data_IF_239233465190
#
_entry.id   IF_239233465190
#
_cell.length_a   1.000
_cell.length_b   1.000
_cell.length_c   1.000
_cell.angle_alpha   90.00
_cell.angle_beta   90.00
_cell.angle_gamma   90.00
#
_symmetry.space_group_name_H-M   'P 1'
#
loop_
_entity.id
_entity.type
_entity.pdbx_description
1 polymer ?
#
# COMPACT_ATOMS: atom_id res chain seq x y z
N UNK A 1 -11.70 -35.36 11.82
CA UNK A 1 -12.72 -35.04 11.61
C UNK A 1 -13.02 -34.19 10.40
N UNK A 2 -12.46 -32.80 10.59
CA UNK A 2 -12.27 -32.02 9.57
C UNK A 2 -12.19 -32.10 7.86
N UNK A 3 -11.02 -32.66 8.06
CA UNK A 3 -10.49 -33.14 6.49
C UNK A 3 -10.94 -34.27 6.10
N UNK A 4 -11.57 -35.35 6.68
CA UNK A 4 -12.18 -36.38 6.17
C UNK A 4 -13.66 -36.05 5.98
N UNK A 5 -14.17 -34.56 6.66
CA UNK A 5 -15.73 -34.02 6.32
C UNK A 5 -15.47 -33.58 4.60
N UNK A 6 -14.32 -32.69 4.54
CA UNK A 6 -14.06 -32.02 3.09
C UNK A 6 -13.70 -32.68 1.95
N UNK A 7 -13.11 -33.98 2.21
CA UNK A 7 -13.12 -35.01 1.57
C UNK A 7 -14.09 -35.85 1.02
N UNK A 8 -15.01 -36.28 1.72
CA UNK A 8 -16.70 -36.99 1.98
C UNK A 8 -17.25 -35.91 0.90
N UNK A 9 -17.32 -34.37 1.49
CA UNK A 9 -17.82 -33.19 0.51
C UNK A 9 -17.87 -33.20 -0.98
N UNK A 10 -16.36 -33.15 -1.13
CA UNK A 10 -15.89 -33.71 -2.72
C UNK A 10 -16.26 -34.79 -3.21
N UNK A 11 -16.62 -35.93 -2.94
CA UNK A 11 -17.32 -37.14 -3.80
C UNK A 11 -18.35 -36.81 -3.79
N UNK A 12 -18.78 -36.16 -2.74
CA UNK A 12 -20.94 -36.03 -3.18
C UNK A 12 -20.88 -35.26 -4.49
N UNK A 13 -20.40 -34.07 -4.98
CA UNK A 13 -20.12 -33.57 -5.47
C UNK A 13 -19.87 -33.94 -6.83
N UNK A 14 -18.43 -34.89 -6.89
CA UNK A 14 -18.21 -35.28 -8.12
C UNK A 14 -19.49 -36.23 -8.89
N UNK A 15 -20.25 -37.33 -8.32
CA UNK A 15 -21.36 -37.31 -9.26
C UNK A 15 -22.31 -36.76 -9.82
N UNK A 16 -22.46 -35.36 -9.04
CA UNK A 16 -23.65 -34.56 -9.29
C UNK A 16 -22.63 -33.33 -10.70
N UNK A 17 -21.23 -33.71 -10.90
CA UNK A 17 -20.43 -33.27 -12.04
C UNK A 17 -20.38 -34.45 -13.11
N UNK A 18 -20.57 -35.55 -12.89
CA UNK A 18 -20.63 -36.69 -13.82
C UNK A 18 -21.92 -36.45 -14.21
N UNK A 19 -22.96 -36.50 -13.71
CA UNK A 19 -24.19 -36.42 -14.37
C UNK A 19 -24.51 -35.62 -15.54
N UNK A 20 -23.80 -34.25 -14.79
CA UNK A 20 -24.25 -32.94 -15.51
C UNK A 20 -23.33 -33.28 -17.16
N UNK A 21 -21.88 -33.39 -16.71
CA UNK A 21 -21.13 -33.45 -17.63
C UNK A 21 -21.62 -34.24 -18.75
N UNK A 22 -22.71 -35.48 -18.87
CA UNK A 22 -23.06 -36.62 -19.26
C UNK A 22 -24.53 -35.60 -19.68
N UNK A 23 -25.39 -35.12 -19.52
CA UNK A 23 -26.00 -34.54 -19.77
C UNK A 23 -25.98 -33.69 -20.67
N UNK A 24 -24.88 -32.84 -20.50
CA UNK A 24 -24.60 -31.84 -21.88
C UNK A 24 -24.19 -32.36 -23.22
N UNK A 25 -23.68 -33.59 -23.15
CA UNK A 25 -22.62 -34.37 -24.22
C UNK A 25 -21.44 -34.13 -23.81
N UNK A 26 -20.48 -34.07 -22.33
CA UNK A 26 -19.84 -33.60 -22.59
C UNK A 26 -18.59 -34.71 -22.24
N UNK A 27 -17.70 -35.22 -23.22
CA UNK A 27 -17.15 -36.61 -23.10
C UNK A 27 -15.54 -36.08 -22.17
N UNK A 28 -15.08 -36.99 -21.31
CA UNK A 28 -14.34 -37.07 -20.80
C UNK A 28 -14.33 -38.44 -20.10
N UNK A 29 -12.69 -38.73 -19.62
CA UNK A 29 -12.40 -39.65 -18.43
C UNK A 29 -13.05 -39.32 -16.96
N UNK A 30 -13.90 -40.22 -16.83
CA UNK A 30 -15.05 -40.45 -15.87
C UNK A 30 -14.39 -41.29 -14.45
N UNK A 31 -13.88 -42.32 -15.03
CA UNK A 31 -13.30 -43.20 -14.16
C UNK A 31 -11.85 -42.63 -13.71
N UNK A 32 -11.20 -42.72 -14.44
CA UNK A 32 -9.59 -41.46 -14.12
C UNK A 32 -9.92 -40.59 -13.99
N UNK A 33 -10.17 -39.77 -12.70
CA UNK A 33 -10.41 -38.05 -12.50
C UNK A 33 -9.23 -38.01 -12.06
N UNK A 34 -8.88 -36.17 -12.46
CA UNK A 34 -7.62 -35.63 -11.86
C UNK A 34 -8.00 -35.35 -10.03
N UNK A 35 -7.20 -36.02 -9.20
CA UNK A 35 -7.64 -35.82 -7.82
C UNK A 35 -6.33 -35.09 -6.76
N UNK A 36 -6.39 -33.93 -6.90
CA UNK A 36 -5.46 -33.01 -6.43
C UNK A 36 -4.58 -33.42 -5.28
N UNK A 37 -5.05 -34.50 -3.82
CA UNK A 37 -5.02 -34.83 -2.96
C UNK A 37 -4.77 -36.62 -3.00
N UNK A 38 -4.78 -36.52 -4.40
CA UNK A 38 -4.08 -37.99 -4.51
C UNK A 38 -2.31 -38.24 -4.50
N UNK A 39 -1.64 -39.37 -3.32
CA UNK A 39 -0.21 -39.45 -3.86
C UNK A 39 0.87 -39.24 -5.08
N UNK A 40 -0.27 -39.92 -6.11
CA UNK A 40 0.38 -39.58 -7.68
C UNK A 40 0.31 -37.98 -7.97
N UNK A 41 -0.58 -37.06 -7.97
CA UNK A 41 -0.80 -35.62 -8.29
C UNK A 41 0.29 -35.39 -7.49
N UNK A 42 0.42 -35.75 -5.75
CA UNK A 42 1.37 -34.70 -4.96
C UNK A 42 2.73 -35.14 -5.21
N UNK A 43 2.99 -36.01 -6.05
CA UNK A 43 4.48 -36.65 -6.19
C UNK A 43 4.88 -35.69 -7.54
N UNK A 44 4.40 -35.35 -8.29
CA UNK A 44 4.22 -35.02 -9.76
C UNK A 44 4.47 -33.36 -9.56
N UNK A 45 3.45 -32.98 -8.54
CA UNK A 45 3.38 -31.20 -8.05
C UNK A 45 4.95 -31.22 -7.37
N UNK A 46 5.72 -32.24 -6.47
CA UNK A 46 7.03 -31.94 -5.79
C UNK A 46 7.97 -32.11 -6.87
N UNK A 47 7.65 -32.89 -7.80
CA UNK A 47 8.70 -33.07 -9.20
C UNK A 47 8.71 -31.82 -9.85
N UNK A 48 7.63 -31.07 -9.92
CA UNK A 48 7.70 -29.74 -11.27
C UNK A 48 8.28 -28.82 -9.67
N UNK A 49 8.25 -28.68 -8.66
CA UNK A 49 8.49 -27.86 -7.81
C UNK A 49 10.23 -28.13 -7.78
N UNK A 50 11.23 -29.15 -7.08
CA UNK A 50 12.38 -29.33 -7.35
C UNK A 50 12.70 -29.11 -8.63
N UNK A 51 11.91 -29.47 -9.99
CA UNK A 51 12.67 -28.64 -10.83
C UNK A 51 12.96 -27.07 -11.37
N UNK A 52 11.77 -26.66 -10.54
CA UNK A 52 11.79 -25.18 -10.38
C UNK A 52 12.94 -24.77 -9.30
N UNK A 53 13.35 -25.27 -8.43
CA UNK A 53 14.09 -25.00 -7.17
C UNK A 53 15.86 -25.47 -7.81
N UNK A 54 15.70 -26.09 -8.66
CA UNK A 54 17.12 -26.82 -9.04
C UNK A 54 17.38 -25.58 -10.40
N UNK A 55 16.66 -24.82 -11.01
CA UNK A 55 16.70 -24.08 -11.60
C UNK A 55 17.18 -21.97 -11.09
N UNK A 56 16.63 -22.57 -9.65
CA UNK A 56 17.02 -21.49 -9.16
C UNK A 56 15.88 -20.18 -8.79
N UNK A 57 14.94 -20.39 -9.61
CA UNK A 57 13.44 -19.68 -9.94
C UNK A 57 12.35 -19.56 -8.25
N UNK A 58 12.58 -20.64 -7.51
CA UNK A 58 12.12 -20.72 -6.19
C UNK A 58 13.00 -19.88 -5.29
N UNK A 59 12.46 -18.62 -4.77
CA UNK A 59 12.89 -17.95 -3.90
C UNK A 59 12.18 -17.63 -2.76
N UNK A 60 12.87 -17.40 -1.33
CA UNK A 60 12.24 -16.68 -0.36
C UNK A 60 12.16 -14.74 -0.34
N UNK A 61 10.86 -14.64 -1.00
CA UNK A 61 10.17 -13.35 -0.85
C UNK A 61 9.22 -12.52 -0.08
N UNK A 62 9.33 -10.92 0.27
CA UNK A 62 7.75 -10.95 0.63
C UNK A 62 7.00 -10.29 -0.23
N UNK A 63 5.98 -10.23 0.44
CA UNK A 63 4.87 -9.58 -0.65
C UNK A 63 3.89 -8.82 0.51
N UNK A 64 3.15 -7.66 0.03
CA UNK A 64 1.95 -7.08 0.78
C UNK A 64 1.03 -7.92 0.37
N UNK A 65 0.52 -8.23 2.00
CA UNK A 65 -1.15 -8.52 1.54
C UNK A 65 -2.33 -8.42 2.75
N UNK A 66 -3.56 -7.60 2.38
CA UNK A 66 -4.59 -7.42 3.27
C UNK A 66 -4.65 -8.87 4.34
N UNK A 67 -4.59 -8.20 5.79
CA UNK A 67 -4.70 -9.04 6.95
C UNK A 67 -5.40 -8.88 7.77
N UNK A 68 -6.31 -9.66 8.45
CA UNK A 68 -7.37 -9.68 8.68
C UNK A 68 -6.86 -10.04 10.35
N UNK A 69 -6.62 -9.17 11.58
CA UNK A 69 -6.42 -9.48 13.04
C UNK A 69 -7.29 -10.07 13.52
N UNK A 70 -8.40 -10.41 13.46
CA UNK A 70 -9.37 -11.12 14.24
C UNK A 70 -9.40 -12.58 13.80
N UNK A 71 -9.06 -12.76 12.47
CA UNK A 71 -8.86 -14.17 12.15
C UNK A 71 -7.58 -14.55 11.98
N UNK A 72 -6.24 -13.47 12.12
CA UNK A 72 -5.35 -13.89 12.13
C UNK A 72 -4.85 -14.85 10.88
N UNK A 73 -4.96 -14.38 9.70
CA UNK A 73 -4.75 -15.00 8.47
C UNK A 73 -4.92 -14.06 7.25
N UNK A 74 -4.14 -13.71 6.49
CA UNK A 74 -4.26 -13.20 5.52
C UNK A 74 -5.33 -13.09 4.31
N UNK A 75 -5.70 -12.08 3.72
CA UNK A 75 -6.93 -12.39 3.23
C UNK A 75 -6.65 -11.86 1.35
N UNK A 76 -7.11 -13.35 0.60
CA UNK A 76 -7.55 -12.84 -0.77
C UNK A 76 -7.68 -11.37 -1.15
N UNK A 77 -7.78 -11.00 -2.36
CA UNK A 77 -8.00 -9.43 -3.29
C UNK A 77 -9.69 -10.18 -3.35
N UNK A 78 -10.23 -11.02 -3.85
CA UNK A 78 -11.90 -10.98 -3.46
C UNK A 78 -12.18 -11.15 -2.46
N UNK A 79 -11.88 -11.54 -1.14
CA UNK A 79 -12.56 -11.51 0.09
C UNK A 79 -12.61 -9.67 0.62
N UNK A 80 -11.42 -9.28 0.14
CA UNK A 80 -11.20 -7.59 0.16
C UNK A 80 -12.23 -6.77 -0.28
N UNK A 81 -12.19 -7.27 -1.79
CA UNK A 81 -13.05 -6.39 -2.30
C UNK A 81 -14.85 -6.80 -2.11
N UNK A 82 -15.11 -7.85 -1.61
CA UNK A 82 -16.50 -7.70 -0.90
C UNK A 82 -16.42 -7.19 0.17
N UNK A 83 -15.95 -6.80 1.34
CA UNK A 83 -15.69 -5.84 1.85
C UNK A 83 -15.67 -4.44 2.25
N UNK A 84 -15.81 -3.95 0.95
CA UNK A 84 -15.57 -2.33 0.72
C UNK A 84 -17.13 -1.67 1.77
N UNK A 85 -17.20 -0.74 2.77
CA UNK A 85 -17.89 0.11 2.98
C UNK A 85 -17.58 1.34 3.24
N UNK A 86 -18.51 2.15 3.46
CA UNK A 86 -18.41 3.57 3.58
C UNK A 86 -18.25 3.79 4.84
N UNK A 87 -17.17 4.22 5.68
CA UNK A 87 -17.04 4.44 7.34
C UNK A 87 -16.85 5.95 7.58
N UNK A 88 -17.06 6.41 8.56
CA UNK A 88 -16.34 7.49 9.09
C UNK A 88 -15.05 7.41 10.16
N UNK A 89 -14.09 7.62 9.56
CA UNK A 89 -12.79 8.04 10.11
C UNK A 89 -12.23 9.34 10.47
N UNK A 90 -11.36 9.03 11.55
CA UNK A 90 -10.49 10.18 12.09
C UNK A 90 -9.27 10.20 11.16
N UNK A 91 -9.42 11.37 10.21
CA UNK A 91 -7.90 11.89 10.14
C UNK A 91 -7.14 12.64 10.36
N UNK A 92 -5.72 12.96 10.70
CA UNK A 92 -4.75 13.59 11.15
C UNK A 92 -4.12 14.03 9.68
N UNK A 93 -3.58 15.19 10.13
CA UNK A 93 -2.96 16.05 8.86
C UNK A 93 -1.24 16.35 9.87
N UNK A 94 -0.57 15.75 9.29
CA UNK A 94 0.83 15.67 10.34
C UNK A 94 1.69 16.32 9.39
N UNK A 95 2.46 17.21 10.35
CA UNK A 95 4.25 18.00 9.66
C UNK A 95 5.18 17.68 9.72
N UNK A 96 5.93 17.13 8.62
CA UNK A 96 7.33 16.38 8.59
C UNK A 96 8.35 17.21 8.26
N UNK A 97 9.11 18.32 9.37
CA UNK A 97 10.39 19.38 8.70
C UNK A 97 10.96 18.52 8.37
N UNK A 98 11.23 19.58 7.26
CA UNK A 98 11.93 19.56 6.38
C UNK A 98 13.55 20.03 6.30
N UNK A 99 14.66 18.88 6.29
CA UNK A 99 16.34 19.16 6.43
C UNK A 99 16.48 21.03 5.84
N UNK A 100 17.32 21.21 6.83
CA UNK A 100 17.97 22.54 6.17
C UNK A 100 17.16 23.76 5.87
N UNK A 101 15.67 23.97 6.28
CA UNK A 101 14.62 24.76 6.12
C UNK A 101 13.76 25.26 6.93
N UNK A 102 12.81 26.12 7.19
CA UNK A 102 12.04 26.51 8.28
C UNK A 102 10.62 26.40 7.96
N UNK A 103 10.43 24.97 7.23
CA UNK A 103 9.21 24.32 6.60
C UNK A 103 9.15 23.07 6.80
N UNK A 104 7.47 22.63 6.54
CA UNK A 104 7.20 21.10 6.37
C UNK A 104 6.54 20.81 5.74
N UNK A 105 6.64 19.25 5.26
CA UNK A 105 5.70 18.72 4.51
C UNK A 105 4.14 18.26 5.51
N UNK A 106 3.17 18.83 4.81
CA UNK A 106 2.08 18.35 5.15
C UNK A 106 1.52 17.00 4.63
N UNK A 107 1.51 15.90 5.70
CA UNK A 107 0.76 14.57 5.12
C UNK A 107 -0.21 14.24 5.91
N UNK A 108 -1.46 13.47 4.93
CA UNK A 108 -2.75 13.44 5.53
C UNK A 108 -2.47 11.87 6.02
N UNK A 109 -3.07 11.81 6.77
CA UNK A 109 -3.21 10.20 6.86
C UNK A 109 -4.60 9.38 7.84
N UNK A 110 -5.71 8.61 7.17
CA UNK A 110 -6.32 8.04 7.82
C UNK A 110 -6.09 6.82 9.32
N UNK A 111 -4.82 6.51 9.01
CA UNK A 111 -3.58 5.47 10.10
C UNK A 111 -2.76 5.75 10.67
N UNK A 112 -3.11 7.50 11.49
CA UNK A 112 -2.14 7.80 12.17
C UNK A 112 -1.17 6.58 13.15
N UNK A 113 -1.35 5.26 13.62
CA UNK A 113 -0.84 4.54 14.23
C UNK A 113 0.43 3.65 13.59
N UNK A 114 0.32 4.41 12.16
CA UNK A 114 1.17 3.82 10.93
C UNK A 114 2.90 4.93 11.07
N UNK A 115 2.25 6.19 12.00
CA UNK A 115 3.36 7.26 11.52
C UNK A 115 4.93 6.53 12.24
N UNK A 116 4.82 6.05 13.27
CA UNK A 116 5.87 5.26 14.12
C UNK A 116 7.29 4.69 13.00
N UNK A 117 6.45 4.08 11.76
CA UNK A 117 6.77 3.35 10.95
C UNK A 117 7.34 3.88 9.87
N UNK A 118 7.06 5.27 9.41
CA UNK A 118 7.32 6.70 8.67
C UNK A 118 8.59 6.05 8.58
N UNK A 119 9.15 6.01 6.79
CA UNK A 119 10.40 6.06 6.30
C UNK A 119 10.46 6.89 4.97
N UNK A 120 9.38 7.48 3.99
CA UNK A 120 9.43 8.26 3.18
C UNK A 120 7.73 9.04 3.30
N UNK A 121 7.84 10.14 2.32
CA UNK A 121 7.12 10.53 1.62
C UNK A 121 6.61 10.37 0.08
N UNK A 122 5.27 10.58 -0.02
CA UNK A 122 4.83 10.51 -1.49
C UNK A 122 4.52 11.59 -1.96
N UNK A 123 5.34 11.92 -3.04
CA UNK A 123 4.30 12.91 -3.97
C UNK A 123 4.17 12.70 -5.71
N UNK A 124 2.74 12.90 -6.02
CA UNK A 124 2.69 12.87 -7.40
C UNK A 124 3.52 13.81 -8.69
N UNK A 125 4.51 13.04 -8.76
CA UNK A 125 5.57 13.90 -10.27
C UNK A 125 4.76 14.38 -10.98
N UNK A 126 3.74 14.30 -11.23
CA UNK A 126 3.08 15.47 -12.64
C UNK A 126 2.25 16.33 -12.11
N UNK A 127 1.66 16.18 -10.78
CA UNK A 127 0.96 17.71 -10.12
C UNK A 127 1.68 18.86 -9.47
N UNK A 128 0.94 20.06 -9.72
CA UNK A 128 1.66 21.21 -8.83
C UNK A 128 1.44 20.96 -7.34
N UNK A 129 2.49 21.40 -6.77
CA UNK A 129 3.03 21.47 -5.16
C UNK A 129 3.56 23.18 -5.23
N UNK A 130 3.01 23.77 -4.25
CA UNK A 130 3.38 24.64 -3.35
C UNK A 130 4.04 25.00 -2.03
N UNK A 131 4.91 25.96 -1.84
CA UNK A 131 5.39 26.14 -0.84
C UNK A 131 4.55 27.50 -0.38
N UNK A 132 4.13 27.36 1.10
CA UNK A 132 2.84 28.64 1.39
C UNK A 132 3.49 29.07 2.49
N UNK A 133 3.07 30.28 2.95
CA UNK A 133 3.00 31.01 4.60
C UNK A 133 2.09 31.00 5.02
N UNK A 134 1.41 30.21 5.76
CA UNK A 134 -0.05 30.00 6.52
C UNK A 134 -0.61 30.73 7.35
N UNK A 135 -1.50 31.47 7.93
CA UNK A 135 -1.81 31.96 8.78
C UNK A 135 -1.45 31.88 10.02
N UNK A 136 -1.49 30.57 10.43
CA UNK A 136 -0.86 30.04 11.54
C UNK A 136 0.85 30.08 11.92
N UNK A 137 1.39 30.94 11.07
CA UNK A 137 3.07 31.16 11.32
C UNK A 137 4.04 30.42 10.43
N UNK A 138 3.54 29.05 10.41
CA UNK A 138 4.39 28.00 9.80
C UNK A 138 4.60 27.79 8.35
N UNK A 139 5.37 27.53 7.58
CA UNK A 139 5.60 27.40 6.07
C UNK A 139 5.15 25.82 5.59
N UNK A 140 4.41 25.85 4.55
CA UNK A 140 4.17 24.42 4.46
C UNK A 140 4.32 24.15 2.82
N UNK A 141 4.52 22.67 2.81
CA UNK A 141 5.26 22.31 1.35
C UNK A 141 3.63 21.15 1.03
N UNK A 142 2.66 21.14 -0.15
CA UNK A 142 0.96 20.59 -0.04
C UNK A 142 1.06 21.43 -1.14
N UNK A 143 0.05 20.03 -1.98
CA UNK A 143 -0.16 20.38 -3.62
C UNK A 143 -1.34 21.59 -3.58
N UNK A 144 -0.82 22.46 -4.55
CA UNK A 144 -1.68 23.66 -4.92
C UNK A 144 -3.29 23.18 -4.69
N UNK A 145 -3.82 22.29 -5.43
CA UNK A 145 -5.18 22.17 -5.52
C UNK A 145 -6.29 21.75 -4.31
N UNK A 146 -5.15 21.78 -2.72
CA UNK A 146 -5.84 21.34 -2.33
C UNK A 146 -5.75 22.37 -0.87
N UNK A 147 -5.15 23.53 -0.90
CA UNK A 147 -4.49 24.65 -0.08
C UNK A 147 -5.82 25.28 0.48
N UNK A 148 -6.95 25.09 -0.15
CA UNK A 148 -7.90 26.27 -0.10
C UNK A 148 -8.92 25.07 1.01
N UNK A 149 -8.93 23.70 0.72
CA UNK A 149 -9.46 22.64 1.59
C UNK A 149 -8.47 22.39 3.01
N UNK A 150 -7.40 22.67 2.77
CA UNK A 150 -6.63 22.36 4.21
C UNK A 150 -6.50 23.74 5.08
N UNK A 151 -6.64 24.46 4.21
CA UNK A 151 -5.56 25.54 4.96
C UNK A 151 -7.09 26.64 4.84
N UNK A 152 -7.79 26.70 4.33
CA UNK A 152 -8.98 27.63 4.15
C UNK A 152 -9.35 28.25 5.45
N UNK A 153 -9.47 27.02 6.31
CA UNK A 153 -10.13 27.70 8.10
C UNK A 153 -9.20 28.11 8.73
N UNK A 154 -8.22 28.68 7.90
CA UNK A 154 -7.03 29.66 9.25
C UNK A 154 -7.39 31.09 8.59
N UNK A 155 -8.31 31.14 7.56
CA UNK A 155 -9.05 32.43 7.27
C UNK A 155 -9.59 32.95 8.19
N UNK A 156 -9.29 34.23 8.63
CA UNK A 156 -10.48 35.41 9.86
C UNK A 156 -10.95 36.32 8.83
N UNK A 157 -11.72 36.04 8.52
CA UNK A 157 -12.62 37.62 7.76
C UNK A 157 -12.70 38.42 8.60
N UNK A 158 -13.07 38.35 9.68
CA UNK A 158 -13.36 39.31 10.04
C UNK A 158 -12.21 40.57 10.84
N UNK A 159 -10.61 39.90 10.78
CA UNK A 159 -9.48 40.61 10.64
C UNK A 159 -9.09 40.75 9.71
N UNK A 160 -9.59 40.32 8.12
CA UNK A 160 -9.32 40.36 6.75
C UNK A 160 -7.96 39.61 6.39
N UNK A 161 -7.80 38.66 7.30
CA UNK A 161 -6.46 37.69 7.30
C UNK A 161 -6.18 36.88 5.81
N UNK A 162 -5.90 36.43 5.49
CA UNK A 162 -5.78 35.67 4.34
C UNK A 162 -5.31 33.53 5.11
N UNK A 163 -5.63 33.39 4.60
CA UNK A 163 -5.19 31.52 5.08
C UNK A 163 -3.73 31.72 5.10
N UNK A 164 -3.01 31.74 3.76
CA UNK A 164 -2.23 31.22 3.09
C UNK A 164 -1.45 32.78 1.82
N UNK A 165 -0.33 32.37 1.93
CA UNK A 165 0.57 33.29 0.78
C UNK A 165 1.02 32.04 0.26
N UNK A 166 1.32 31.95 -1.29
CA UNK A 166 1.99 31.11 -1.72
C UNK A 166 3.11 32.10 -2.11
N UNK A 167 4.38 31.59 -1.40
CA UNK A 167 5.97 31.85 -2.11
C UNK A 167 6.59 31.43 -3.32
N UNK A 168 6.30 29.73 -3.29
CA UNK A 168 6.78 29.47 -4.31
C UNK A 168 6.00 28.26 -4.78
N UNK A 169 6.40 27.74 -6.21
CA UNK A 169 5.41 26.67 -7.01
C UNK A 169 6.78 25.60 -7.60
N UNK A 170 5.95 24.36 -7.35
CA UNK A 170 6.86 23.21 -7.99
C UNK A 170 6.31 21.94 -8.70
N UNK A 171 6.41 21.19 -9.43
CA UNK A 171 6.23 19.78 -9.90
C UNK A 171 6.44 19.47 -8.56
N UNK A 172 5.75 17.94 -8.37
CA UNK A 172 6.42 17.65 -7.28
C UNK A 172 7.35 16.63 -8.16
N UNK A 173 7.77 16.32 -9.28
CA UNK A 173 9.32 15.59 -9.50
C UNK A 173 10.32 16.71 -8.82
N UNK A 174 9.71 18.18 -8.94
CA UNK A 174 11.07 18.87 -8.27
C UNK A 174 11.66 18.36 -6.62
N UNK A 175 9.92 18.06 -6.47
CA UNK A 175 10.56 17.73 -4.92
C UNK A 175 11.17 16.48 -4.50
N UNK A 176 11.36 15.63 -5.25
CA UNK A 176 12.44 14.08 -5.40
C UNK A 176 13.36 14.07 -4.59
N UNK A 177 13.51 13.28 -3.74
CA UNK A 177 14.72 13.60 -2.98
C UNK A 177 14.78 14.10 -1.95
N UNK A 178 13.90 15.73 -1.73
CA UNK A 178 13.96 16.41 -0.60
C UNK A 178 14.09 15.81 0.49
N UNK A 179 15.27 16.38 1.83
CA UNK A 179 15.06 15.12 2.94
C UNK A 179 14.09 16.00 4.01
N UNK A 180 13.65 15.24 4.91
CA UNK A 180 12.99 15.81 5.75
C UNK A 180 13.34 15.06 7.92
N UNK A 181 13.09 15.59 8.27
CA UNK A 181 13.05 15.06 9.92
C UNK A 181 12.36 14.00 10.15
N UNK A 182 13.03 12.89 10.60
CA UNK A 182 11.85 12.08 11.12
C UNK A 182 11.23 12.28 12.13
N UNK A 183 9.96 12.04 11.85
CA UNK A 183 9.07 12.14 13.27
C UNK A 183 9.14 11.60 14.56
N UNK A 184 9.68 10.07 14.26
CA UNK A 184 9.83 9.20 15.24
C UNK A 184 11.12 8.77 14.92
N UNK A 185 12.05 7.96 15.69
CA UNK A 185 13.36 7.27 15.80
C UNK A 185 13.12 6.03 15.57
N UNK A 186 12.04 5.13 15.30
CA UNK A 186 11.99 3.94 15.74
C UNK A 186 11.94 3.34 14.42
N UNK A 187 11.90 3.63 13.01
CA UNK A 187 12.70 2.78 12.04
C UNK A 187 13.74 3.61 11.71
N UNK A 188 14.89 4.65 12.25
CA UNK A 188 15.78 5.15 12.38
C UNK A 188 18.02 3.73 11.78
N UNK A 189 17.29 3.12 12.93
CA UNK A 189 18.34 1.97 13.60
C UNK A 189 17.93 1.33 11.97
N UNK A 190 17.12 0.55 11.58
CA UNK A 190 16.52 -0.19 10.90
C UNK A 190 17.31 0.43 9.46
N UNK A 191 17.50 1.86 9.30
CA UNK A 191 17.80 1.85 7.75
C UNK A 191 19.41 2.06 7.99
N UNK A 192 19.50 2.37 9.01
CA UNK A 192 21.30 2.10 9.15
C UNK A 192 21.56 0.92 9.19
N UNK A 193 20.68 -0.32 9.54
CA UNK A 193 21.55 -1.47 9.74
C UNK A 193 21.42 -2.32 8.49
N UNK A 194 20.96 -1.39 7.10
CA UNK A 194 20.29 -1.99 5.77
C UNK A 194 21.14 -1.59 4.75
N UNK A 195 21.89 -0.19 5.70
CA UNK A 195 22.29 0.75 4.46
C UNK A 195 21.32 1.49 3.70
N UNK A 196 20.23 1.66 3.80
CA UNK A 196 19.25 1.90 3.27
C UNK A 196 19.23 3.66 3.52
N UNK A 197 18.35 4.55 2.87
CA UNK A 197 18.57 5.92 2.29
C UNK A 197 16.74 5.69 3.05
N UNK A 198 16.61 6.63 4.37
CA UNK A 198 15.22 6.91 4.22
C UNK A 198 15.00 8.45 4.60
N UNK A 199 13.85 8.63 5.26
CA UNK A 199 13.52 9.89 5.77
C UNK A 199 13.25 11.11 4.15
N UNK A 200 12.84 10.94 3.12
CA UNK A 200 13.24 11.66 1.50
C UNK A 200 11.95 11.56 1.02
N UNK A 201 11.35 12.69 0.00
CA UNK A 201 10.09 12.37 -0.64
C UNK A 201 10.65 11.82 -1.85
N UNK A 202 9.53 10.70 -1.98
CA UNK A 202 9.37 10.06 -3.75
C UNK A 202 8.31 10.11 -4.27
N UNK A 203 8.53 9.73 -5.41
CA UNK A 203 7.58 10.01 -6.21
C UNK A 203 6.64 9.00 -6.93
N UNK A 204 5.09 9.08 -6.85
CA UNK A 204 4.46 7.85 -7.56
C UNK A 204 3.25 8.43 -8.09
N UNK A 205 2.88 7.87 -8.85
CA UNK A 205 1.05 8.50 -9.79
C UNK A 205 -0.08 7.87 -9.05
N UNK A 206 0.35 7.04 -8.11
CA UNK A 206 -0.91 6.47 -7.20
C UNK A 206 -1.14 7.42 -6.17
N UNK A 207 -0.33 8.65 -5.87
CA UNK A 207 -0.84 9.86 -4.92
C UNK A 207 -1.95 10.90 -5.73
N UNK A 208 -3.04 10.88 -5.27
CA UNK A 208 -4.35 11.50 -5.57
C UNK A 208 -4.71 12.78 -5.24
N UNK A 209 -5.25 13.91 -6.00
CA UNK A 209 -5.58 15.11 -5.12
C UNK A 209 -6.86 14.97 -4.94
N UNK A 210 -7.98 14.13 -4.79
CA UNK A 210 -9.29 13.83 -4.13
C UNK A 210 -9.13 14.11 -3.07
N UNK A 211 -8.20 13.84 -2.05
CA UNK A 211 -8.15 14.09 -0.45
C UNK A 211 -7.22 14.56 -0.17
N UNK A 212 -7.58 15.18 1.49
CA UNK A 212 -6.07 15.27 1.98
C UNK A 212 -5.19 16.28 1.11
N UNK A 213 -3.98 16.26 1.42
CA UNK A 213 -2.87 17.19 1.32
C UNK A 213 -2.05 17.16 0.42
N UNK A 214 -2.10 15.96 -0.72
CA UNK A 214 -1.12 15.59 -2.12
C UNK A 214 -0.11 15.04 -1.45
N UNK A 215 0.30 14.89 -0.31
CA UNK A 215 1.04 13.76 0.43
C UNK A 215 0.78 12.95 1.13
N UNK A 216 1.48 11.81 0.78
CA UNK A 216 1.14 10.37 1.84
C UNK A 216 2.25 10.40 1.94
N UNK A 217 2.07 9.67 3.41
CA UNK A 217 3.44 9.12 4.37
C UNK A 217 3.47 7.29 3.67
N UNK A 218 4.88 6.46 3.73
CA UNK A 218 5.21 5.91 3.58
C UNK A 218 5.82 5.30 4.64
N UNK A 219 5.31 4.10 5.03
CA UNK A 219 6.01 3.08 6.45
C UNK A 219 6.14 2.03 6.01
N UNK A 220 6.50 1.80 4.45
CA UNK A 220 7.10 0.01 4.59
C UNK A 220 8.14 0.14 3.94
N UNK A 221 9.83 -0.07 4.80
CA UNK A 221 10.69 -0.33 4.74
C UNK A 221 11.29 -1.40 3.51
N UNK A 222 10.07 -2.44 3.59
CA UNK A 222 10.41 -3.75 3.51
C UNK A 222 9.62 -4.94 2.33
N UNK A 223 8.51 -4.35 2.05
CA UNK A 223 7.31 -5.09 1.62
C UNK A 223 7.15 -4.27 -0.05
N UNK A 224 7.63 -3.17 -0.36
CA UNK A 224 7.30 -2.64 -1.42
C UNK A 224 8.64 -2.58 -2.61
N UNK A 225 9.00 -3.60 -2.98
CA UNK A 225 10.08 -2.87 -4.37
C UNK A 225 9.67 -1.97 -5.03
N UNK A 226 9.96 -1.13 -5.19
CA UNK A 226 9.79 0.32 -5.79
C UNK A 226 10.12 -0.48 -7.48
N UNK A 227 9.26 -0.27 -8.86
CA UNK A 227 9.75 -0.26 -9.86
C UNK A 227 11.22 -0.53 -9.97
N UNK A 228 11.93 0.59 -9.63
CA UNK A 228 13.17 0.98 -9.50
C UNK A 228 14.31 0.09 -8.67
N UNK A 229 13.78 -0.75 -7.84
CA UNK A 229 14.76 -1.72 -7.16
C UNK A 229 14.57 -3.10 -7.71
N UNK A 230 13.58 -3.19 -9.06
CA UNK A 230 13.91 -4.32 -9.66
C UNK A 230 14.94 -4.00 -11.10
N UNK A 231 15.20 -3.15 -11.41
CA UNK A 231 16.00 -2.60 -12.42
C UNK A 231 17.75 -2.26 -12.30
N UNK A 232 18.29 -3.38 -10.54
CA UNK A 232 19.72 -3.05 -10.12
C UNK A 232 19.73 -4.81 -9.97
#
# INVERSE_FOLDING_TARGET
>A
PFIQQCKESVWKYKGMWEDFSSTVGFWADMENPYVTYHDDYIESEWWALKEIWNKKLLYKGFKIVPYCPRCGTPLSAQEVSQGYKTVKERSAIVRFKVVGEDAYFLAWTTTPWTLPSNVALCVNPAETYVKVKAADGYTYYMAEALCDTVLGKLADEEAGTKAYEVLETYKGKDLEYKEYEPLFDCAVDICEKQHKKGYYVTCADYVTLTDGTGVVHICLLYTSPSPRDTER
#
